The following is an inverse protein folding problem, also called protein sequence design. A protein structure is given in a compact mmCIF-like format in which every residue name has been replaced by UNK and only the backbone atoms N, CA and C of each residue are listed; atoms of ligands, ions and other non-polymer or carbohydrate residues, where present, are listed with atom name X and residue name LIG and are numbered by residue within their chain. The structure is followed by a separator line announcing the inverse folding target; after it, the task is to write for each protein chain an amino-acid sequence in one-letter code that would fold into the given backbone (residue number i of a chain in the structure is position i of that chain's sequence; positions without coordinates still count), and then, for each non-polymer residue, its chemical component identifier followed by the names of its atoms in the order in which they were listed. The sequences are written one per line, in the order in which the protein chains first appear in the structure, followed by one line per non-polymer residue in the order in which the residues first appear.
data_IF_188189849313
#
_entry.id   IF_188189849313
#
_cell.length_a   1.000
_cell.length_b   1.000
_cell.length_c   1.000
_cell.angle_alpha   90.00
_cell.angle_beta   90.00
_cell.angle_gamma   90.00
#
_symmetry.space_group_name_H-M   'P 1'
#
loop_
_entity.id
_entity.type
_entity.pdbx_description
1 polymer ?
#
# COMPACT_ATOMS: atom_id res chain seq x y z
N UNK A 1 16.26 -3.87 -10.42
CA UNK A 1 15.47 -4.41 -8.79
C UNK A 1 14.61 -2.56 -9.46
N UNK A 2 13.34 -3.20 -9.27
CA UNK A 2 11.99 -2.08 -9.68
C UNK A 2 11.09 -1.90 -7.85
N UNK A 3 11.23 -0.57 -7.43
CA UNK A 3 11.05 -0.49 -6.29
C UNK A 3 9.82 0.28 -6.56
N UNK A 4 8.74 0.70 -6.23
CA UNK A 4 7.37 1.60 -6.16
C UNK A 4 7.51 2.73 -4.90
N UNK A 5 7.85 4.15 -5.54
CA UNK A 5 7.55 5.08 -4.43
C UNK A 5 6.63 5.74 -4.29
N UNK A 6 5.56 5.20 -3.30
CA UNK A 6 4.40 5.71 -3.07
C UNK A 6 4.60 7.24 -2.46
N UNK A 7 3.73 8.62 -3.18
CA UNK A 7 4.11 9.83 -2.71
C UNK A 7 2.45 10.24 -1.73
N UNK A 8 3.02 10.59 -0.93
CA UNK A 8 1.95 10.71 -0.19
C UNK A 8 1.73 12.27 1.02
N UNK A 9 0.77 12.89 0.81
CA UNK A 9 0.47 13.85 1.57
C UNK A 9 0.51 13.65 3.21
N UNK A 10 0.78 12.75 3.67
CA UNK A 10 1.53 12.82 5.02
C UNK A 10 2.15 11.12 4.82
N UNK A 11 3.42 11.07 5.19
CA UNK A 11 4.37 10.28 4.78
C UNK A 11 4.25 9.12 6.05
N UNK A 12 4.26 9.54 6.94
CA UNK A 12 4.34 9.07 8.18
C UNK A 12 2.97 8.24 8.61
N UNK A 13 1.97 8.91 8.20
CA UNK A 13 0.56 8.27 8.16
C UNK A 13 0.73 6.92 7.09
N UNK A 14 1.21 6.95 5.75
CA UNK A 14 1.41 5.80 5.16
C UNK A 14 2.02 4.77 5.75
N UNK A 15 3.44 5.23 6.43
CA UNK A 15 4.33 4.21 6.91
C UNK A 15 3.62 3.34 8.18
N UNK A 16 2.72 4.21 9.07
CA UNK A 16 2.07 3.41 9.84
C UNK A 16 0.82 2.61 9.46
N UNK A 17 0.31 2.88 8.63
CA UNK A 17 -0.70 2.22 7.63
C UNK A 17 -0.35 0.91 7.09
N UNK A 18 1.08 1.08 6.63
CA UNK A 18 1.40 -0.27 5.92
C UNK A 18 2.03 -0.90 7.06
N UNK A 19 2.33 -0.48 8.07
CA UNK A 19 2.74 -1.57 9.16
C UNK A 19 1.14 -2.37 9.86
N UNK A 20 0.74 -1.58 10.36
CA UNK A 20 -0.45 -1.92 10.46
C UNK A 20 -1.46 -2.91 9.95
N UNK A 21 -2.06 -2.93 8.52
CA UNK A 21 -2.36 -3.55 7.23
C UNK A 21 -1.42 -5.10 7.00
N UNK A 22 -0.47 -4.28 6.77
CA UNK A 22 0.60 -5.21 5.77
C UNK A 22 1.55 -6.32 6.46
N UNK A 23 1.76 -5.56 8.10
CA UNK A 23 3.68 -6.22 8.75
C UNK A 23 4.28 -5.46 7.78
N UNK A 24 4.36 -4.35 7.40
CA UNK A 24 5.53 -3.87 7.11
C UNK A 24 6.57 -3.26 7.94
N UNK A 25 7.48 -3.65 7.45
CA UNK A 25 9.26 -3.56 8.23
C UNK A 25 9.62 -2.45 8.02
N UNK A 26 10.18 -1.06 8.39
CA UNK A 26 10.21 0.14 8.46
C UNK A 26 11.82 -0.57 8.41
N UNK A 27 12.69 -0.26 7.47
CA UNK A 27 14.33 -0.82 7.14
C UNK A 27 14.77 0.93 7.22
N UNK A 28 14.38 2.59 6.89
CA UNK A 28 15.23 3.52 7.05
C UNK A 28 13.88 4.70 7.14
N UNK A 29 13.97 5.61 7.53
CA UNK A 29 13.61 6.58 7.46
C UNK A 29 14.30 8.10 7.59
N UNK A 30 14.23 8.77 6.52
CA UNK A 30 15.12 10.03 6.86
C UNK A 30 13.74 11.35 6.88
N UNK A 31 14.02 12.22 8.07
CA UNK A 31 13.39 13.28 8.34
C UNK A 31 13.74 14.64 8.23
N UNK A 32 13.18 15.85 7.62
CA UNK A 32 13.07 16.89 7.82
C UNK A 32 13.07 17.71 9.25
N UNK A 33 13.67 18.62 8.74
CA UNK A 33 14.17 19.65 9.83
C UNK A 33 12.58 19.79 11.01
N UNK A 34 11.82 19.60 10.54
CA UNK A 34 10.48 20.18 11.59
C UNK A 34 10.43 18.92 12.23
N UNK A 35 10.49 17.68 11.70
CA UNK A 35 10.44 16.18 12.01
C UNK A 35 9.90 15.40 11.44
N UNK A 36 8.95 16.00 10.32
CA UNK A 36 8.45 15.43 9.29
C UNK A 36 9.00 14.35 8.73
N UNK A 37 8.22 13.47 8.14
CA UNK A 37 9.03 11.84 7.30
C UNK A 37 8.77 12.42 5.79
N UNK A 38 10.50 12.67 5.48
CA UNK A 38 10.76 13.25 4.25
C UNK A 38 10.63 11.92 3.37
N UNK A 39 10.92 10.57 3.45
CA UNK A 39 11.06 9.74 2.68
C UNK A 39 11.49 8.30 4.15
N UNK A 40 10.89 7.16 3.82
CA UNK A 40 10.67 5.82 4.45
C UNK A 40 11.48 4.50 3.37
N UNK A 41 11.98 3.62 3.36
CA UNK A 41 12.01 2.72 2.83
C UNK A 41 11.33 1.01 4.09
N UNK A 42 10.07 0.84 3.48
CA UNK A 42 9.79 -0.98 4.15
C UNK A 42 9.77 -1.93 3.09
N UNK A 43 9.85 -3.15 4.04
CA UNK A 43 9.46 -4.20 3.26
C UNK A 43 8.43 -4.80 3.78
N UNK A 44 7.41 -5.20 2.29
CA UNK A 44 6.38 -5.95 2.84
C UNK A 44 6.28 -7.06 2.24
N UNK A 45 6.26 -8.32 2.79
CA UNK A 45 6.63 -9.56 2.47
C UNK A 45 7.93 -9.48 2.12
N UNK A 46 8.16 -9.96 0.80
CA UNK A 46 9.72 -10.28 -0.12
C UNK A 46 9.97 -9.09 -0.42
N UNK A 47 9.36 -8.23 -0.71
CA UNK A 47 9.48 -6.66 -1.37
C UNK A 47 9.16 -5.29 -0.62
N UNK A 48 10.47 -4.27 -1.43
CA UNK A 48 10.68 -3.47 -0.87
C UNK A 48 9.21 -2.06 -1.62
N UNK A 49 8.90 -1.30 -0.66
CA UNK A 49 8.52 0.28 -0.99
C UNK A 49 9.37 0.87 -0.77
N UNK A 50 9.12 2.28 -1.20
CA UNK A 50 9.32 3.54 -0.75
C UNK A 50 8.27 4.36 -0.79
N UNK A 51 7.99 5.26 0.18
CA UNK A 51 7.57 6.24 0.73
C UNK A 51 7.63 7.62 0.67
N UNK A 52 7.39 8.25 0.23
CA UNK A 52 7.62 9.60 -0.04
C UNK A 52 6.77 11.00 0.46
N UNK A 53 7.17 12.07 0.59
CA UNK A 53 6.45 13.26 0.58
C UNK A 53 5.98 13.85 -0.60
N UNK A 54 4.96 14.72 -0.80
CA UNK A 54 5.27 15.56 -1.89
C UNK A 54 6.15 16.28 -2.35
N UNK A 55 6.57 16.32 -3.28
CA UNK A 55 7.30 16.98 -4.06
C UNK A 55 7.12 17.81 -5.17
N UNK A 56 6.45 19.00 -5.22
CA UNK A 56 5.75 19.36 -6.71
C UNK A 56 6.70 19.51 -7.69
N UNK A 57 8.38 20.17 -7.93
CA UNK A 57 9.10 20.75 -8.63
C UNK A 57 9.71 19.87 -9.49
N UNK A 58 9.35 18.52 -8.79
CA UNK A 58 9.53 17.25 -9.74
C UNK A 58 8.69 16.23 -10.14
N UNK A 59 7.37 16.86 -9.91
CA UNK A 59 5.84 16.29 -10.40
C UNK A 59 5.62 15.27 -9.40
N UNK A 60 6.07 15.14 -8.07
CA UNK A 60 5.53 14.46 -7.03
C UNK A 60 4.55 14.24 -6.66
N UNK A 61 3.41 14.02 -7.11
CA UNK A 61 1.66 14.36 -6.37
C UNK A 61 1.63 13.18 -5.70
N UNK A 62 0.64 13.25 -4.91
CA UNK A 62 -0.32 12.11 -3.99
C UNK A 62 -1.38 11.84 -5.31
N UNK A 63 -2.47 10.84 -5.00
CA UNK A 63 -3.06 10.80 -5.46
C UNK A 63 -4.35 11.12 -4.89
N UNK A 64 -5.87 11.56 -5.49
CA UNK A 64 -6.81 11.82 -5.20
C UNK A 64 -7.22 10.57 -4.40
N UNK A 65 -8.44 10.97 -3.59
CA UNK A 65 -9.26 10.03 -2.30
C UNK A 65 -10.22 9.67 -2.83
N UNK A 66 -10.26 9.90 -4.17
CA UNK A 66 -11.83 9.26 -4.33
C UNK A 66 -11.23 7.73 -4.91
N UNK A 67 -10.49 6.54 -5.04
CA UNK A 67 -10.69 5.59 -4.89
C UNK A 67 -9.67 5.13 -6.68
N UNK A 68 -9.66 5.88 -7.00
CA UNK A 68 -8.74 5.83 -8.48
C UNK A 68 -7.30 6.56 -8.69
N UNK A 69 -6.60 5.37 -9.40
CA UNK A 69 -5.40 5.36 -9.37
C UNK A 69 -4.60 4.99 -10.81
N UNK A 70 -3.58 5.79 -11.35
CA UNK A 70 -3.02 4.85 -12.63
C UNK A 70 -2.58 4.17 -12.27
N UNK A 71 -2.00 3.69 -11.24
CA UNK A 71 -0.97 2.38 -11.01
C UNK A 71 -2.10 2.15 -9.55
N UNK A 72 -2.09 0.50 -9.51
CA UNK A 72 -2.15 -0.18 -8.46
C UNK A 72 -1.36 -1.63 -7.79
N UNK A 73 -1.07 -1.27 -6.97
CA UNK A 73 -0.09 -2.25 -6.20
C UNK A 73 -0.78 -3.91 -6.14
N UNK A 74 -0.48 -4.67 -6.75
CA UNK A 74 -1.09 -5.83 -6.09
C UNK A 74 -0.43 -6.83 -5.12
N UNK A 75 -0.60 -7.23 -4.30
CA UNK A 75 -0.20 -6.82 -3.05
C UNK A 75 -0.38 -8.63 -2.99
N UNK A 76 0.69 -9.90 -2.92
CA UNK A 76 0.17 -11.19 -2.88
C UNK A 76 0.69 -11.24 -1.61
N UNK A 77 -0.18 -12.56 -1.12
CA UNK A 77 -0.27 -13.18 0.46
C UNK A 77 -0.82 -14.74 0.55
N UNK A 78 -1.03 -15.02 1.63
CA UNK A 78 -2.30 -16.05 1.76
C UNK A 78 -3.50 -15.89 2.44
N UNK A 79 -3.80 -14.36 3.12
CA UNK A 79 -5.00 -14.56 3.96
C UNK A 79 -5.76 -13.15 3.70
N UNK A 80 -6.24 -13.07 2.43
CA UNK A 80 -6.98 -11.79 1.71
C UNK A 80 -7.53 -11.16 2.95
N UNK A 81 -8.65 -11.86 3.26
CA UNK A 81 -10.13 -11.46 3.97
C UNK A 81 -9.42 -11.11 5.06
N UNK A 82 -8.05 -11.51 5.98
CA UNK A 82 -7.81 -11.22 7.41
C UNK A 82 -6.97 -9.36 6.52
N UNK A 83 -6.30 -9.91 6.08
CA UNK A 83 -5.89 -8.38 5.60
C UNK A 83 -6.63 -7.14 5.20
N UNK A 84 -7.62 -7.29 4.63
CA UNK A 84 -8.75 -6.71 4.61
C UNK A 84 -9.25 -6.00 5.35
N UNK A 85 -9.42 -6.85 6.72
CA UNK A 85 -10.19 -6.38 7.70
C UNK A 85 -8.94 -5.72 8.53
N UNK A 86 -7.88 -6.00 8.68
CA UNK A 86 -6.46 -5.18 9.27
C UNK A 86 -6.46 -3.75 8.34
N UNK A 87 -6.45 -3.37 7.52
CA UNK A 87 -6.30 -2.82 6.38
C UNK A 87 -7.45 -1.52 6.67
N UNK A 88 -8.98 -1.88 6.57
CA UNK A 88 -9.83 -1.58 6.83
C UNK A 88 -9.79 -0.70 8.56
N UNK A 89 -9.36 -1.54 9.15
CA UNK A 89 -9.12 -1.10 10.82
C UNK A 89 -7.97 -0.12 10.86
N UNK A 90 -7.06 0.22 9.85
CA UNK A 90 -5.89 0.95 9.72
C UNK A 90 -6.22 2.79 8.99
N UNK A 91 -7.50 2.44 8.44
CA UNK A 91 -7.86 3.48 8.01
C UNK A 91 -8.59 3.12 6.26
N UNK A 92 -8.40 2.43 5.42
CA UNK A 92 -8.81 2.05 3.87
C UNK A 92 -10.30 2.00 4.02
N UNK A 93 -10.41 2.26 2.69
CA UNK A 93 -11.89 2.01 2.46
C UNK A 93 -11.84 0.65 1.42
N UNK A 94 -12.84 -0.06 1.66
CA UNK A 94 -12.95 -0.99 0.45
C UNK A 94 -13.83 -0.62 -0.81
N UNK A 95 -13.49 -0.99 -2.01
CA UNK A 95 -13.33 -0.55 -3.65
C UNK A 95 -13.96 -1.71 -4.12
N UNK A 96 -13.79 -2.73 -3.87
CA UNK A 96 -13.69 -4.25 -4.15
C UNK A 96 -14.24 -5.45 -2.81
N UNK A 97 -14.80 -6.00 -2.33
CA UNK A 97 -15.09 -7.55 -1.34
C UNK A 97 -14.56 -8.26 -1.74
N UNK A 98 -13.27 -8.48 -0.64
CA UNK A 98 -12.67 -10.26 -1.39
C UNK A 98 -13.54 -11.20 -1.99
N UNK A 99 -13.41 -12.02 -3.14
CA UNK A 99 -13.66 -12.54 -4.25
C UNK A 99 -12.70 -13.40 -4.58
N UNK A 100 -13.22 -14.87 -4.90
CA UNK A 100 -12.98 -15.49 -6.19
C UNK A 100 -12.72 -15.15 -7.57
N UNK A 101 -11.80 -15.07 -8.05
CA UNK A 101 -11.69 -14.41 -9.62
C UNK A 101 -12.07 -15.95 -10.64
N UNK A 102 -12.17 -15.39 -11.73
CA UNK A 102 -11.90 -16.25 -12.33
C UNK A 102 -10.46 -16.92 -13.00
N UNK A 103 -9.79 -15.98 -13.07
CA UNK A 103 -8.44 -16.37 -13.02
C UNK A 103 -7.11 -16.48 -11.74
N UNK A 104 -8.11 -17.28 -11.27
CA UNK A 104 -7.38 -18.45 -10.20
C UNK A 104 -7.12 -17.37 -8.84
N UNK A 105 -6.61 -16.46 -8.60
CA UNK A 105 -6.73 -15.12 -7.58
C UNK A 105 -8.29 -15.40 -6.26
N UNK A 106 -7.72 -15.08 -5.46
CA UNK A 106 -8.79 -14.09 -4.58
C UNK A 106 -8.06 -12.77 -4.45
N UNK A 107 -9.05 -11.82 -4.91
CA UNK A 107 -8.37 -10.25 -4.70
C UNK A 107 -9.76 -9.54 -4.04
N UNK A 108 -9.66 -8.77 -3.00
CA UNK A 108 -10.16 -7.44 -2.60
C UNK A 108 -9.09 -6.42 -3.29
N UNK A 109 -10.19 -5.79 -3.24
CA UNK A 109 -9.37 -4.02 -3.50
C UNK A 109 -9.69 -3.19 -2.65
N UNK A 110 -9.14 -2.66 -2.27
CA UNK A 110 -9.11 -1.26 -1.61
C UNK A 110 -8.31 0.44 -1.80
N UNK A 111 -8.72 1.54 -0.96
CA UNK A 111 -7.62 2.53 -1.28
C UNK A 111 -7.43 3.35 0.11
N UNK A 112 -6.22 3.11 0.42
CA UNK A 112 -5.30 3.57 1.53
C UNK A 112 -5.97 4.84 1.90
N UNK A 113 -5.27 5.24 3.12
CA UNK A 113 -5.55 6.70 3.95
C UNK A 113 -5.23 7.53 2.74
N UNK A 114 -3.85 7.18 1.76
CA UNK A 114 -3.35 8.57 1.39
C UNK A 114 -3.63 8.41 -0.07
N UNK A 115 -4.87 7.48 -0.27
CA UNK A 115 -5.02 7.39 -2.07
C UNK A 115 -4.48 5.98 -2.77
N UNK A 116 -3.75 5.83 -2.36
CA UNK A 116 -3.33 4.75 -2.98
C UNK A 116 -4.05 3.29 -3.16
N UNK A 117 -3.77 2.74 -4.54
CA UNK A 117 -4.79 1.50 -4.72
C UNK A 117 -4.06 0.77 -4.46
N UNK A 118 -4.74 -0.60 -3.94
CA UNK A 118 -3.82 -1.81 -3.61
C UNK A 118 -5.10 -2.75 -3.82
N UNK A 119 -4.53 -3.97 -4.49
CA UNK A 119 -5.24 -5.19 -4.79
C UNK A 119 -4.59 -6.22 -3.72
N UNK A 120 -5.50 -6.95 -2.75
CA UNK A 120 -5.02 -7.25 -2.03
C UNK A 120 -5.14 -8.91 -2.60
N UNK A 121 -4.63 -9.98 -2.86
CA UNK A 121 -4.61 -11.11 -3.53
C UNK A 121 -3.53 -12.22 -3.09
N UNK A 122 -4.55 -13.73 -3.40
CA UNK A 122 -3.94 -15.35 -2.90
C UNK A 122 -4.76 -15.59 -3.85
N UNK A 123 -3.39 -16.54 -4.29
CA UNK A 123 -3.77 -17.55 -5.50
C UNK A 123 -4.52 -18.87 -4.78
N UNK A 124 -5.81 -18.62 -5.40
CA UNK A 124 -6.88 -20.34 -5.14
C UNK A 124 -6.33 -21.54 -4.28
N UNK A 125 -5.34 -21.82 -5.85
CA UNK A 125 -4.54 -23.24 -5.71
C UNK A 125 -3.19 -23.06 -5.01
N UNK A 126 -2.93 -22.02 -3.98
CA UNK A 126 -1.28 -21.71 -3.43
C UNK A 126 -0.49 -21.55 -4.04
N UNK A 127 -0.48 -21.58 -5.73
CA UNK A 127 0.49 -20.98 -6.67
C UNK A 127 0.84 -19.41 -6.66
N UNK A 128 1.65 -18.75 -6.47
CA UNK A 128 1.97 -17.63 -6.94
C UNK A 128 2.61 -16.86 -8.40
N UNK A 129 2.12 -15.92 -8.64
CA UNK A 129 2.80 -15.71 -10.04
C UNK A 129 4.57 -15.26 -10.10
#
# INVERSE_FOLDING_TARGET
MIIPMLVCRDAAAEVDFCRQAFGAVELSRRLGEDGSVLHATLKINEALIMIHGLHPQLGSRAPGLDGSSPVVIYLYGDEVDSVMERAVAAGARVLLPAADQFWGDRVGRLVDPEGHVWNIAARSDGERV
#
